data_IF_624162210522
#
_entry.id   IF_624162210522
#
_cell.length_a   1.000
_cell.length_b   1.000
_cell.length_c   1.000
_cell.angle_alpha   90.00
_cell.angle_beta   90.00
_cell.angle_gamma   90.00
#
_symmetry.space_group_name_H-M   'P 1'
#
loop_
_entity.id
_entity.type
_entity.pdbx_description
1 polymer ?
#
# COMPACT_ATOMS: atom_id res chain seq x y z
N UNK A 1 36.20 22.43 21.73
CA UNK A 1 35.60 21.49 21.69
C UNK A 1 35.80 20.33 22.16
N UNK A 2 34.66 19.88 22.68
CA UNK A 2 35.46 18.15 23.26
C UNK A 2 35.71 17.21 21.72
N UNK A 3 36.34 16.34 21.99
CA UNK A 3 36.88 15.26 21.50
C UNK A 3 36.01 14.48 20.61
N UNK A 4 34.68 14.31 21.27
CA UNK A 4 33.58 13.66 21.12
C UNK A 4 32.81 14.19 19.79
N UNK A 5 32.54 15.65 19.87
CA UNK A 5 31.62 16.66 19.22
C UNK A 5 32.43 16.70 17.33
N UNK A 6 33.92 17.20 18.06
CA UNK A 6 34.91 16.57 16.45
C UNK A 6 34.54 15.21 16.02
N UNK A 7 34.85 13.86 16.19
CA UNK A 7 34.57 12.75 16.20
C UNK A 7 33.29 12.43 15.55
N UNK A 8 32.44 13.27 16.15
CA UNK A 8 30.65 12.90 15.39
C UNK A 8 30.65 13.82 14.08
N UNK A 9 31.13 14.69 14.15
CA UNK A 9 31.06 15.81 12.92
C UNK A 9 32.19 15.70 11.54
N UNK A 10 33.32 14.78 12.27
CA UNK A 10 34.49 14.53 11.30
C UNK A 10 33.97 13.09 10.22
N UNK A 11 32.64 12.27 10.94
CA UNK A 11 32.13 11.07 10.64
C UNK A 11 31.36 11.29 10.19
N UNK A 12 30.43 12.60 9.79
CA UNK A 12 29.26 13.41 9.49
C UNK A 12 28.22 12.20 10.67
N UNK A 13 28.68 12.06 11.55
CA UNK A 13 26.93 11.25 12.47
C UNK A 13 25.96 12.96 12.82
N UNK A 14 26.68 13.61 12.85
CA UNK A 14 26.57 15.11 12.72
C UNK A 14 26.47 15.65 11.50
N UNK A 15 25.33 16.25 10.66
CA UNK A 15 23.50 15.86 11.15
C UNK A 15 23.15 15.13 10.70
N UNK A 16 23.89 14.21 10.05
CA UNK A 16 23.02 12.87 9.24
C UNK A 16 22.24 12.05 10.20
N UNK A 17 22.73 11.29 11.15
CA UNK A 17 21.91 10.42 12.35
C UNK A 17 21.47 11.14 13.37
N UNK A 18 22.17 12.59 13.91
CA UNK A 18 21.35 13.08 15.36
C UNK A 18 21.65 14.33 14.96
N UNK A 19 21.04 15.58 15.35
CA UNK A 19 20.90 16.96 14.75
C UNK A 19 22.36 17.72 16.02
N UNK A 20 22.47 16.98 16.97
CA UNK A 20 23.65 17.67 18.07
C UNK A 20 24.33 16.30 18.64
N UNK A 21 25.81 16.91 18.44
CA UNK A 21 26.62 15.79 19.16
C UNK A 21 26.25 15.46 20.22
N UNK A 22 26.58 14.76 21.20
CA UNK A 22 26.78 14.45 22.68
C UNK A 22 27.78 15.23 23.23
N UNK A 23 27.64 15.63 24.33
CA UNK A 23 28.49 15.89 25.49
C UNK A 23 29.22 15.34 26.40
N UNK A 24 29.53 13.63 26.13
CA UNK A 24 29.98 13.00 26.84
C UNK A 24 30.30 11.37 26.27
N UNK A 25 31.24 10.83 26.38
CA UNK A 25 31.97 9.78 25.69
C UNK A 25 31.29 8.43 26.73
N UNK A 26 31.01 6.88 25.63
CA UNK A 26 30.61 5.79 26.97
C UNK A 26 31.83 5.16 25.73
N UNK A 27 31.99 4.29 26.82
CA UNK A 27 32.96 3.08 26.95
C UNK A 27 32.89 1.90 26.65
N UNK A 28 32.85 1.44 25.52
CA UNK A 28 32.87 0.11 24.53
C UNK A 28 34.40 -1.26 24.56
N UNK A 29 34.03 -1.87 25.49
CA UNK A 29 34.67 -2.96 24.91
C UNK A 29 34.45 -4.77 24.89
N UNK A 30 35.05 -4.83 23.63
CA UNK A 30 34.90 -6.14 23.02
C UNK A 30 35.25 -7.12 23.61
N UNK A 31 34.64 -8.44 23.75
CA UNK A 31 35.21 -9.58 24.07
C UNK A 31 36.64 -10.21 23.62
N UNK A 32 36.77 -9.40 22.18
CA UNK A 32 38.59 -10.15 21.44
C UNK A 32 39.17 -8.80 22.41
N UNK A 33 39.03 -8.01 23.24
CA UNK A 33 39.92 -7.35 23.49
C UNK A 33 39.81 -5.34 23.27
N UNK A 34 39.40 -5.45 22.07
CA UNK A 34 39.43 -4.17 21.39
C UNK A 34 38.68 -2.96 22.15
N UNK A 35 38.58 -1.53 21.65
CA UNK A 35 37.66 -0.65 22.31
C UNK A 35 37.51 -0.32 20.83
N UNK A 36 36.50 0.30 21.34
CA UNK A 36 35.61 0.81 20.40
C UNK A 36 35.87 2.78 20.60
N UNK A 37 36.63 3.44 20.17
CA UNK A 37 36.64 4.93 20.19
C UNK A 37 36.83 5.59 19.47
N UNK A 38 35.89 6.44 19.42
CA UNK A 38 36.05 8.17 18.49
C UNK A 38 36.57 7.68 17.38
N UNK A 39 35.70 6.95 16.36
CA UNK A 39 35.95 6.47 14.71
C UNK A 39 36.68 5.57 14.63
N UNK A 40 37.26 4.94 15.62
CA UNK A 40 38.14 4.20 14.81
C UNK A 40 37.84 2.86 14.14
N UNK A 41 38.79 2.13 13.31
CA UNK A 41 38.28 1.25 12.20
C UNK A 41 38.36 -0.15 13.27
N UNK A 42 37.46 -1.01 12.97
CA UNK A 42 37.23 -2.19 13.53
C UNK A 42 36.83 -3.13 12.52
N UNK A 43 37.47 -4.29 12.70
CA UNK A 43 37.27 -5.14 11.69
C UNK A 43 35.78 -6.26 12.46
N UNK A 44 35.00 -7.11 11.65
CA UNK A 44 33.93 -7.86 11.79
C UNK A 44 34.12 -8.55 12.27
N UNK A 45 35.18 -9.05 12.70
CA UNK A 45 35.69 -10.49 13.91
C UNK A 45 35.96 -10.18 14.97
N UNK A 46 36.40 -8.59 15.01
CA UNK A 46 36.86 -8.12 16.49
C UNK A 46 35.36 -7.41 16.97
N UNK A 47 33.99 -7.31 16.75
CA UNK A 47 33.09 -6.63 17.14
C UNK A 47 32.03 -7.77 17.03
N UNK A 48 32.01 -9.19 16.42
CA UNK A 48 31.06 -10.11 16.39
C UNK A 48 30.53 -10.16 17.73
N UNK A 49 31.00 -10.11 18.79
CA UNK A 49 30.17 -10.76 19.95
C UNK A 49 29.89 -9.13 20.99
N UNK A 50 28.83 -9.22 21.62
CA UNK A 50 28.10 -7.57 21.87
C UNK A 50 29.27 -7.51 23.39
N UNK A 51 29.42 -5.87 23.13
CA UNK A 51 30.69 -5.52 23.91
C UNK A 51 29.76 -4.95 25.41
N UNK A 52 31.30 -5.08 26.23
CA UNK A 52 30.47 -4.18 27.75
C UNK A 52 30.91 -2.67 27.59
N UNK A 53 29.55 -2.10 27.59
CA UNK A 53 29.20 -0.59 28.20
C UNK A 53 29.05 -0.29 29.45
N UNK A 54 30.08 0.69 29.43
CA UNK A 54 30.28 1.81 30.71
C UNK A 54 30.09 2.93 30.38
N UNK A 55 29.17 4.29 31.04
CA UNK A 55 29.27 5.35 31.45
C UNK A 55 28.77 6.14 32.74
N UNK A 56 29.47 6.94 32.87
CA UNK A 56 28.80 7.82 34.13
C UNK A 56 27.31 8.28 33.59
N UNK A 57 26.31 7.32 34.85
CA UNK A 57 25.09 7.80 35.12
C UNK A 57 24.60 8.56 36.39
N UNK A 58 23.48 8.89 36.44
CA UNK A 58 22.49 9.28 37.37
C UNK A 58 21.99 7.90 37.53
N UNK A 59 22.25 7.54 38.98
CA UNK A 59 22.47 5.83 39.39
C UNK A 59 20.49 5.92 39.40
N UNK A 60 19.42 7.10 40.00
CA UNK A 60 18.16 7.32 40.07
C UNK A 60 17.30 7.06 38.94
N UNK A 61 18.03 7.45 37.36
CA UNK A 61 17.70 7.64 35.76
C UNK A 61 17.96 6.30 35.38
N UNK A 62 17.10 6.44 34.10
CA UNK A 62 16.85 5.45 33.10
C UNK A 62 17.45 5.53 31.50
N UNK A 63 18.07 4.83 30.90
CA UNK A 63 18.78 4.99 29.60
C UNK A 63 18.42 4.16 28.50
N UNK A 64 18.43 4.75 27.74
CA UNK A 64 18.26 4.12 26.18
C UNK A 64 19.19 4.09 25.35
N UNK A 65 20.33 2.80 24.98
CA UNK A 65 20.81 2.26 24.54
C UNK A 65 20.81 2.05 22.95
N UNK A 66 20.85 2.95 22.11
CA UNK A 66 20.95 2.46 20.49
C UNK A 66 22.26 2.32 19.73
N UNK A 67 22.29 0.84 19.27
CA UNK A 67 23.49 0.56 18.35
C UNK A 67 22.59 0.79 17.09
N UNK A 68 23.70 1.65 15.86
CA UNK A 68 23.01 1.94 14.50
C UNK A 68 23.73 2.03 13.52
N UNK A 69 23.75 1.13 12.27
CA UNK A 69 24.69 1.18 11.06
C UNK A 69 23.86 2.18 9.79
N UNK A 70 24.11 3.48 9.74
CA UNK A 70 23.68 4.31 8.71
C UNK A 70 23.99 4.16 7.42
N UNK A 71 24.82 3.29 7.05
CA UNK A 71 25.54 3.45 5.64
C UNK A 71 25.04 1.95 5.04
N UNK A 72 23.85 1.05 5.47
CA UNK A 72 23.17 -0.28 5.45
C UNK A 72 22.91 -0.47 3.94
N UNK A 73 22.40 0.78 3.11
CA UNK A 73 22.34 0.76 1.60
C UNK A 73 22.44 2.36 0.95
N UNK A 74 23.25 1.87 0.43
CA UNK A 74 23.39 3.52 -0.96
C UNK A 74 22.45 3.55 -2.04
N UNK A 75 21.37 3.11 -2.01
CA UNK A 75 20.47 3.53 -3.09
C UNK A 75 19.90 4.95 -3.10
N UNK A 76 19.46 5.57 -3.79
CA UNK A 76 18.27 6.60 -4.03
C UNK A 76 17.46 7.17 -2.85
N UNK A 77 16.94 5.85 -2.31
CA UNK A 77 15.76 6.22 -0.80
C UNK A 77 16.64 6.01 0.62
N UNK A 78 16.85 7.07 1.07
CA UNK A 78 17.44 6.88 2.51
C UNK A 78 16.81 6.39 3.55
N UNK A 79 15.76 5.49 2.93
CA UNK A 79 14.74 5.02 4.17
C UNK A 79 15.53 3.66 4.64
N UNK A 80 16.42 3.29 3.89
CA UNK A 80 16.85 1.50 4.32
C UNK A 80 18.12 1.82 4.47
N UNK A 81 18.71 2.96 4.78
CA UNK A 81 20.43 3.35 4.75
C UNK A 81 20.34 3.24 6.17
N UNK A 82 19.52 3.22 7.44
CA UNK A 82 19.91 3.03 8.53
C UNK A 82 19.46 1.34 9.43
N UNK A 83 20.17 0.99 9.52
CA UNK A 83 20.44 -0.60 10.57
C UNK A 83 20.16 -0.56 12.06
N UNK A 84 19.57 -0.92 12.42
CA UNK A 84 19.59 -0.77 13.84
C UNK A 84 20.30 -2.43 14.47
N UNK A 85 21.70 -2.37 15.19
CA UNK A 85 21.83 -3.86 15.77
C UNK A 85 21.78 -4.17 17.21
N UNK A 86 21.96 -3.13 17.81
CA UNK A 86 21.47 -3.36 19.49
C UNK A 86 20.25 -2.06 19.81
N UNK A 87 19.59 -2.38 20.72
CA UNK A 87 18.14 -1.48 21.31
C UNK A 87 18.10 -2.00 22.72
N UNK A 88 18.26 -1.64 23.38
CA UNK A 88 17.94 -0.83 25.18
C UNK A 88 17.63 -0.32 25.90
N UNK A 89 16.26 -0.81 25.98
CA UNK A 89 15.66 0.80 27.02
C UNK A 89 15.93 0.64 28.57
N UNK A 90 14.99 1.47 29.24
CA UNK A 90 15.00 1.30 30.53
C UNK A 90 15.91 0.75 31.50
N UNK A 91 17.76 1.27 31.16
CA UNK A 91 18.17 0.75 31.71
C UNK A 91 18.51 1.31 32.76
N UNK A 92 18.31 1.13 34.31
CA UNK A 92 18.68 1.52 35.05
C UNK A 92 20.17 2.33 35.84
N UNK A 93 20.41 3.35 35.81
CA UNK A 93 21.54 3.86 35.94
C UNK A 93 22.29 3.45 35.04
N UNK A 94 23.86 2.73 35.31
CA UNK A 94 24.63 2.40 34.26
C UNK A 94 24.47 0.60 34.04
N UNK A 95 23.47 -0.03 34.49
CA UNK A 95 23.29 -1.44 34.39
C UNK A 95 22.83 -2.05 33.50
N UNK A 96 23.53 -2.10 32.38
CA UNK A 96 23.11 -2.42 30.94
C UNK A 96 22.11 -3.55 30.94
N UNK A 97 22.62 -4.76 31.33
CA UNK A 97 22.58 -6.39 31.61
C UNK A 97 21.09 -6.06 32.12
N UNK A 98 20.79 -4.81 33.07
CA UNK A 98 19.31 -4.45 33.78
C UNK A 98 18.14 -4.34 33.42
N UNK A 99 18.72 -4.02 31.92
CA UNK A 99 17.65 -3.35 30.87
C UNK A 99 16.91 -4.05 29.99
N UNK A 100 15.85 -2.95 29.92
CA UNK A 100 14.61 -4.11 28.25
C UNK A 100 15.15 -4.04 27.15
N UNK A 101 15.66 -5.50 26.37
CA UNK A 101 15.64 -5.81 25.53
C UNK A 101 15.37 -5.66 24.35
N UNK A 102 15.17 -4.44 23.44
CA UNK A 102 14.52 -4.57 22.28
C UNK A 102 14.39 -5.14 21.24
N UNK A 103 15.88 -5.06 21.05
CA UNK A 103 16.97 -5.68 19.86
C UNK A 103 17.77 -5.90 20.56
N UNK A 104 18.41 -7.56 20.23
CA UNK A 104 19.33 -7.92 20.58
C UNK A 104 20.91 -7.70 19.68
N UNK A 105 21.61 -7.54 20.28
CA UNK A 105 22.71 -7.02 19.77
C UNK A 105 22.94 -8.48 18.69
N UNK A 106 23.74 -7.75 17.48
CA UNK A 106 24.35 -8.08 15.92
C UNK A 106 25.40 -7.29 16.07
N UNK A 107 27.09 -8.38 15.75
CA UNK A 107 27.74 -7.52 15.41
C UNK A 107 27.61 -6.86 14.34
N UNK A 108 28.87 -6.10 13.77
CA UNK A 108 28.96 -4.92 13.03
C UNK A 108 29.20 -6.42 11.29
N UNK A 109 28.64 -6.25 10.28
CA UNK A 109 28.86 -7.12 9.30
C UNK A 109 28.37 -6.33 7.71
N UNK A 110 29.00 -5.60 6.71
CA UNK A 110 28.78 -5.11 6.36
C UNK A 110 28.95 -5.81 4.92
N UNK A 111 27.51 -5.75 4.31
CA UNK A 111 27.75 -6.28 2.97
C UNK A 111 29.45 -6.46 2.05
N UNK A 112 29.70 -7.70 1.11
CA UNK A 112 30.61 -7.58 0.61
C UNK A 112 30.67 -6.64 -0.51
N UNK A 113 31.68 -5.48 -0.75
CA UNK A 113 31.69 -4.73 -1.53
C UNK A 113 31.40 -3.00 -1.69
N UNK A 114 30.80 -3.10 -0.15
CA UNK A 114 29.81 -1.71 0.42
C UNK A 114 30.90 -0.68 1.03
N UNK A 115 31.93 -1.28 1.10
CA UNK A 115 32.95 -0.68 1.93
C UNK A 115 32.87 -0.61 3.33
N UNK A 116 33.74 0.63 3.67
CA UNK A 116 33.47 1.20 5.30
C UNK A 116 32.26 1.80 5.66
N UNK A 117 31.52 0.71 6.19
CA UNK A 117 30.20 1.28 6.89
C UNK A 117 30.83 1.88 8.41
N UNK A 118 29.76 3.18 8.79
CA UNK A 118 29.98 4.20 10.02
C UNK A 118 28.60 3.06 11.10
N UNK A 119 29.25 2.73 12.34
CA UNK A 119 28.48 1.70 13.60
C UNK A 119 28.40 2.81 14.64
N UNK A 120 27.41 3.11 14.93
CA UNK A 120 27.13 4.21 15.97
C UNK A 120 26.50 3.89 17.30
N UNK A 121 27.05 3.67 18.22
CA UNK A 121 26.73 3.92 19.51
C UNK A 121 25.76 5.52 20.04
N UNK A 122 25.00 5.62 20.31
CA UNK A 122 24.45 6.37 21.05
C UNK A 122 23.69 6.36 22.48
N UNK A 123 24.21 6.85 23.74
CA UNK A 123 22.91 6.78 24.94
C UNK A 123 22.09 7.80 24.99
N UNK A 124 21.05 7.51 25.14
CA UNK A 124 19.97 8.54 25.97
C UNK A 124 19.70 8.50 27.55
N UNK A 125 19.60 10.08 28.28
CA UNK A 125 18.82 9.69 29.47
C UNK A 125 17.71 9.83 29.30
N UNK A 126 16.49 8.68 29.94
CA UNK A 126 15.27 9.02 29.50
C UNK A 126 14.56 9.71 30.67
N UNK A 127 13.33 10.78 30.08
CA UNK A 127 12.53 11.38 31.57
C UNK A 127 12.24 10.97 32.51
N UNK A 128 11.72 9.34 32.20
CA UNK A 128 10.93 8.46 33.03
C UNK A 128 11.13 7.17 32.59
N UNK A 129 10.54 5.92 33.55
CA UNK A 129 10.51 4.36 32.55
C UNK A 129 9.98 4.35 31.68
N UNK A 130 10.16 4.11 30.49
CA UNK A 130 8.97 4.12 28.99
C UNK A 130 8.21 2.73 28.95
N UNK A 131 6.76 2.56 28.53
CA UNK A 131 6.20 1.62 28.32
C UNK A 131 6.49 1.28 26.75
N UNK A 132 7.19 -0.04 26.38
CA UNK A 132 7.45 -0.58 25.10
C UNK A 132 6.26 -1.35 24.46
N UNK A 133 5.54 -1.32 23.87
CA UNK A 133 4.76 -1.91 23.22
C UNK A 133 5.50 -2.78 21.99
N UNK A 134 6.18 -2.10 21.11
CA UNK A 134 7.59 -2.82 20.33
C UNK A 134 7.62 -4.47 20.06
N UNK A 135 7.80 -5.27 19.30
CA UNK A 135 7.94 -6.49 18.93
C UNK A 135 9.68 -6.65 19.47
N UNK A 136 9.93 -7.50 20.11
CA UNK A 136 11.38 -7.42 21.15
C UNK A 136 11.71 -8.33 19.92
N UNK A 137 13.06 -7.60 19.04
CA UNK A 137 13.39 -8.60 18.69
C UNK A 137 14.83 -9.34 19.06
N UNK A 138 14.97 -10.75 19.10
CA UNK A 138 15.99 -11.67 19.54
C UNK A 138 17.02 -12.20 18.57
N UNK A 139 18.14 -12.68 19.47
CA UNK A 139 19.39 -13.21 18.48
C UNK A 139 19.11 -14.22 17.70
N UNK A 140 18.16 -14.85 18.09
CA UNK A 140 17.72 -16.22 17.27
C UNK A 140 17.04 -15.78 15.94
N UNK A 141 16.40 -15.02 15.85
CA UNK A 141 15.31 -14.05 14.58
C UNK A 141 16.19 -13.37 14.13
N UNK A 142 17.26 -12.60 14.58
CA UNK A 142 18.26 -11.84 14.48
C UNK A 142 19.64 -12.65 13.47
N UNK A 143 20.26 -14.10 14.01
CA UNK A 143 21.67 -14.69 13.53
C UNK A 143 20.57 -15.18 12.32
N UNK A 144 19.46 -15.50 11.98
CA UNK A 144 18.89 -15.79 10.40
C UNK A 144 18.65 -14.49 9.73
N UNK A 145 18.69 -13.06 10.36
CA UNK A 145 18.44 -11.68 9.46
C UNK A 145 20.05 -11.92 8.60
N UNK A 146 21.19 -12.06 9.91
CA UNK A 146 22.55 -11.77 9.67
C UNK A 146 23.43 -12.85 8.24
N UNK A 147 22.72 -14.13 8.50
CA UNK A 147 23.30 -14.85 7.12
C UNK A 147 22.77 -14.39 6.11
N UNK A 148 21.48 -13.44 5.70
CA UNK A 148 20.57 -13.26 4.89
C UNK A 148 21.11 -11.62 4.25
N UNK A 149 22.29 -11.05 5.37
CA UNK A 149 22.94 -9.91 4.22
C UNK A 149 24.49 -10.60 3.19
N UNK A 150 24.69 -11.29 3.23
CA UNK A 150 25.85 -12.02 2.44
C UNK A 150 25.07 -12.79 1.52
N UNK A 151 25.89 -12.72 -0.11
CA UNK A 151 25.33 -13.21 -0.95
C UNK A 151 24.76 -14.18 -1.43
N UNK A 152 25.24 -15.38 0.02
CA UNK A 152 24.25 -16.71 -0.16
C UNK A 152 23.11 -16.70 0.82
N UNK A 153 22.53 -15.66 1.50
CA UNK A 153 21.54 -15.88 2.51
C UNK A 153 20.96 -14.86 2.09
N UNK A 154 20.36 -14.19 1.35
CA UNK A 154 19.50 -13.56 0.44
C UNK A 154 18.35 -14.30 0.20
N UNK A 155 18.77 -15.53 0.10
CA UNK A 155 18.10 -16.58 -0.58
C UNK A 155 17.55 -17.35 0.49
N UNK A 156 18.13 -17.38 1.58
CA UNK A 156 17.73 -17.86 2.75
C UNK A 156 16.80 -17.73 3.84
N UNK A 157 16.68 -16.11 3.87
CA UNK A 157 15.92 -15.12 4.61
C UNK A 157 14.55 -15.57 3.75
N UNK A 158 14.56 -15.38 2.87
CA UNK A 158 13.58 -15.79 1.35
C UNK A 158 12.90 -17.12 1.47
N UNK A 159 13.65 -17.74 1.23
CA UNK A 159 13.05 -19.32 1.88
C UNK A 159 12.50 -19.46 3.09
N UNK A 160 13.06 -18.87 4.32
CA UNK A 160 12.53 -19.11 6.11
C UNK A 160 11.17 -18.12 6.47
N UNK A 161 11.60 -17.29 6.03
CA UNK A 161 10.07 -16.38 5.76
C UNK A 161 9.30 -16.56 5.06
N UNK A 162 9.06 -17.27 4.03
CA UNK A 162 8.09 -18.09 3.07
C UNK A 162 7.65 -19.38 3.91
N UNK A 163 8.48 -19.65 4.51
CA UNK A 163 8.48 -21.28 5.07
C UNK A 163 7.63 -21.33 6.29
N UNK A 164 8.05 -20.38 7.59
CA UNK A 164 7.32 -20.07 8.60
C UNK A 164 5.68 -19.21 7.73
N UNK A 165 4.74 -20.64 8.17
CA UNK A 165 3.31 -19.80 7.95
C UNK A 165 2.95 -18.41 8.46
N UNK A 166 3.16 -17.42 7.73
CA UNK A 166 2.20 -16.16 7.81
C UNK A 166 2.11 -15.62 8.66
N UNK A 167 2.84 -14.57 9.80
CA UNK A 167 2.58 -13.50 9.88
C UNK A 167 3.26 -12.43 9.06
N UNK A 168 3.38 -12.05 7.89
CA UNK A 168 3.69 -11.08 7.22
C UNK A 168 3.49 -10.00 7.89
N UNK A 169 4.63 -8.89 8.59
CA UNK A 169 4.84 -7.78 9.40
C UNK A 169 4.73 -6.98 7.94
N UNK A 170 3.72 -6.44 6.96
CA UNK A 170 3.83 -5.57 6.41
C UNK A 170 4.26 -4.24 6.72
N UNK A 171 5.52 -3.77 7.01
CA UNK A 171 6.19 -2.59 7.44
C UNK A 171 5.34 -1.20 6.33
N UNK A 172 4.39 -0.93 6.96
CA UNK A 172 4.17 0.23 5.64
C UNK A 172 4.60 1.37 6.07
N UNK A 173 5.72 1.75 5.85
CA UNK A 173 6.01 3.27 6.05
C UNK A 173 4.92 4.33 5.84
N UNK A 174 3.90 4.20 6.93
CA UNK A 174 2.91 5.37 6.60
C UNK A 174 3.61 6.18 8.21
N UNK A 175 4.11 7.41 7.86
CA UNK A 175 4.66 8.51 8.61
C UNK A 175 3.93 8.63 10.10
N UNK A 176 4.53 8.56 10.98
CA UNK A 176 4.42 8.21 12.40
C UNK A 176 2.82 8.29 13.03
N UNK A 177 2.90 7.52 13.31
CA UNK A 177 1.25 7.20 14.41
C UNK A 177 1.48 5.68 14.89
N UNK A 178 1.36 5.92 16.07
CA UNK A 178 0.85 4.12 16.83
C UNK A 178 -0.65 3.85 16.91
N UNK A 179 -1.40 4.50 14.88
CA UNK A 179 -2.57 4.45 14.31
C UNK A 179 -2.65 3.10 13.76
N UNK A 180 -3.77 2.30 14.51
CA UNK A 180 -4.30 0.78 13.72
C UNK A 180 -5.07 1.47 12.91
N UNK A 181 -5.75 1.76 11.56
CA UNK A 181 -6.70 1.66 10.83
C UNK A 181 -8.17 0.85 10.67
N UNK A 182 -9.14 1.59 11.18
CA UNK A 182 -10.48 0.72 11.19
C UNK A 182 -10.59 -0.80 10.48
N UNK A 183 -10.10 -0.45 9.14
CA UNK A 183 -9.57 -1.14 8.48
C UNK A 183 -8.60 -1.54 7.49
N UNK A 184 -8.01 -2.19 7.26
CA UNK A 184 -6.60 -2.86 6.81
C UNK A 184 -7.19 -3.31 5.36
N UNK A 185 -5.80 -2.70 4.42
CA UNK A 185 -5.76 -3.36 3.23
C UNK A 185 -6.07 -4.83 2.83
N UNK A 186 -6.53 -5.31 2.57
CA UNK A 186 -6.48 -6.83 1.48
C UNK A 186 -5.82 -6.33 0.30
N UNK A 187 -4.59 -7.13 0.14
CA UNK A 187 -4.03 -6.84 -1.26
C UNK A 187 -3.95 -7.84 -2.18
N UNK A 188 -4.98 -8.76 -2.02
CA UNK A 188 -5.53 -9.83 -2.35
C UNK A 188 -7.29 -9.60 -2.78
N UNK A 189 -7.69 -8.58 -2.69
CA UNK A 189 -8.75 -8.43 -2.87
C UNK A 189 -9.38 -9.10 -3.94
N UNK A 190 -8.69 -9.24 -5.09
CA UNK A 190 -9.05 -9.50 -6.68
C UNK A 190 -8.69 -11.02 -6.62
N UNK A 191 -7.98 -12.07 -5.65
CA UNK A 191 -7.57 -13.25 -5.76
C UNK A 191 -6.17 -13.29 -7.00
N UNK A 192 -6.06 -12.16 -7.48
CA UNK A 192 -4.74 -12.32 -8.28
C UNK A 192 -3.78 -12.02 -7.82
N UNK A 193 -3.43 -11.63 -6.60
CA UNK A 193 -1.96 -11.71 -5.73
C UNK A 193 -1.19 -12.73 -6.38
N UNK A 194 0.48 -12.49 -7.13
CA UNK A 194 0.80 -13.35 -7.66
C UNK A 194 1.50 -14.98 -7.12
N UNK A 195 1.53 -14.61 -5.21
CA UNK A 195 1.51 -15.56 -4.21
C UNK A 195 0.56 -16.60 -4.29
N UNK A 196 -0.57 -15.90 -4.46
CA UNK A 196 -1.85 -16.77 -4.42
C UNK A 196 -1.89 -17.70 -5.58
N UNK A 197 -1.08 -17.02 -7.09
CA UNK A 197 -1.14 -17.85 -8.16
C UNK A 197 -0.24 -18.49 -8.40
N UNK A 198 0.72 -18.68 -8.18
CA UNK A 198 1.65 -19.12 -8.57
C UNK A 198 1.71 -20.37 -7.09
N UNK A 199 2.01 -21.26 -7.38
CA UNK A 199 2.22 -22.79 -6.75
C UNK A 199 3.11 -22.74 -6.00
N UNK A 200 3.31 -22.94 -4.77
CA UNK A 200 4.56 -22.67 -4.18
C UNK A 200 5.50 -23.96 -4.42
N UNK A 201 6.56 -23.91 -4.03
CA UNK A 201 7.57 -24.34 -4.07
C UNK A 201 7.39 -25.86 -3.09
N UNK A 202 7.43 -26.58 -3.45
CA UNK A 202 7.75 -27.96 -2.38
C UNK A 202 9.06 -28.78 -2.20
N UNK A 203 10.05 -28.22 -2.41
CA UNK A 203 11.54 -28.62 -2.39
C UNK A 203 12.04 -27.56 -1.06
N UNK A 204 13.05 -28.04 -0.90
CA UNK A 204 13.92 -27.17 -0.17
C UNK A 204 15.29 -27.00 -1.01
N UNK A 205 15.40 -27.01 -2.13
CA UNK A 205 16.41 -26.81 -3.48
C UNK A 205 16.44 -25.31 -3.85
N UNK A 206 17.06 -24.93 -3.90
CA UNK A 206 18.01 -23.21 -4.54
C UNK A 206 17.36 -23.29 -5.41
N UNK A 207 17.48 -24.28 -6.59
CA UNK A 207 16.95 -24.11 -8.32
C UNK A 207 15.59 -23.97 -8.30
N UNK A 208 14.90 -25.07 -7.43
CA UNK A 208 13.53 -25.04 -7.44
C UNK A 208 12.70 -23.61 -6.84
N UNK A 209 13.25 -22.26 -5.62
CA UNK A 209 13.53 -21.40 -5.03
C UNK A 209 13.58 -20.23 -6.29
N UNK A 210 14.40 -20.33 -6.95
CA UNK A 210 15.01 -19.34 -8.38
C UNK A 210 13.77 -19.82 -9.32
N UNK A 211 13.39 -20.88 -9.92
CA UNK A 211 12.12 -21.40 -10.90
C UNK A 211 10.88 -20.37 -10.21
N UNK A 212 10.39 -20.77 -8.55
CA UNK A 212 9.22 -19.99 -7.85
C UNK A 212 9.42 -18.88 -8.25
N UNK A 213 10.19 -17.91 -8.26
CA UNK A 213 10.82 -16.38 -8.02
C UNK A 213 10.65 -16.07 -9.25
N UNK A 214 11.11 -16.75 -10.45
CA UNK A 214 10.75 -16.28 -11.46
C UNK A 214 9.69 -16.41 -11.71
N UNK A 215 8.50 -17.57 -11.86
CA UNK A 215 7.40 -17.27 -12.06
C UNK A 215 6.60 -16.93 -11.12
N UNK A 216 6.76 -16.55 -9.94
CA UNK A 216 6.58 -14.87 -9.46
C UNK A 216 6.32 -13.89 -9.60
N UNK A 217 7.45 -13.80 -10.15
CA UNK A 217 7.98 -12.50 -11.20
C UNK A 217 7.31 -12.12 -12.30
N UNK A 218 6.96 -13.58 -13.24
CA UNK A 218 5.96 -13.35 -14.37
C UNK A 218 4.93 -13.66 -14.25
N UNK A 219 3.96 -13.69 -12.62
CA UNK A 219 2.65 -13.19 -12.67
C UNK A 219 2.40 -11.91 -12.25
N UNK A 220 3.82 -11.14 -11.95
CA UNK A 220 3.00 -9.84 -11.72
C UNK A 220 2.47 -8.93 -12.64
N UNK A 221 1.50 -8.59 -12.39
CA UNK A 221 1.07 -7.38 -13.43
C UNK A 221 1.54 -6.53 -13.85
N UNK A 222 1.81 -5.87 -14.88
CA UNK A 222 2.50 -4.78 -15.61
C UNK A 222 2.46 -3.28 -15.78
N UNK A 223 0.69 -3.32 -15.78
CA UNK A 223 -0.20 -2.49 -16.15
C UNK A 223 -0.70 -1.69 -15.67
N UNK A 224 -1.50 -0.36 -15.69
CA UNK A 224 -2.52 0.02 -14.98
C UNK A 224 -3.81 0.01 -15.73
N UNK A 225 -4.96 -0.51 -14.83
CA UNK A 225 -6.35 -0.25 -15.56
C UNK A 225 -7.02 0.61 -15.06
N UNK A 226 -7.42 1.23 -15.93
CA UNK A 226 -8.21 2.46 -15.93
C UNK A 226 -9.82 2.25 -15.89
N UNK A 227 -10.99 2.33 -15.46
CA UNK A 227 -11.88 2.48 -15.44
C UNK A 227 -12.73 3.43 -15.24
N UNK A 228 -13.38 3.63 -16.11
CA UNK A 228 -14.32 5.54 -16.35
C UNK A 228 -15.92 4.64 -16.17
N UNK A 229 -16.62 5.14 -15.07
CA UNK A 229 -17.53 4.49 -14.42
C UNK A 229 -18.75 6.07 -14.85
N UNK A 230 -19.64 6.00 -16.02
CA UNK A 230 -20.49 6.90 -16.59
C UNK A 230 -21.95 6.52 -16.19
N UNK A 231 -22.76 7.44 -14.75
CA UNK A 231 -24.08 7.88 -14.82
C UNK A 231 -25.14 7.92 -16.15
N UNK A 232 -25.86 7.16 -16.40
CA UNK A 232 -26.33 7.58 -17.78
C UNK A 232 -27.48 9.24 -17.21
N UNK A 233 -27.58 9.29 -18.56
CA UNK A 233 -28.23 10.86 -18.66
C UNK A 233 -29.64 11.21 -18.20
N UNK A 234 -29.87 12.16 -17.91
CA UNK A 234 -31.29 12.38 -17.25
C UNK A 234 -32.73 11.55 -18.49
N UNK A 235 -33.58 11.21 -17.78
CA UNK A 235 -34.90 10.00 -18.28
C UNK A 235 -35.91 10.47 -17.55
N UNK A 236 -36.85 9.86 -18.55
CA UNK A 236 -38.36 10.32 -18.09
C UNK A 236 -38.75 8.59 -16.79
N UNK A 237 -39.56 8.80 -15.52
CA UNK A 237 -38.99 8.39 -14.95
C UNK A 237 -40.75 7.69 -14.50
N UNK A 238 -41.40 8.34 -15.42
CA UNK A 238 -43.21 8.36 -15.34
C UNK A 238 -42.96 7.16 -16.38
N UNK A 239 -42.29 6.46 -17.00
CA UNK A 239 -42.66 5.49 -18.49
C UNK A 239 -42.72 3.82 -17.07
N UNK A 240 -43.52 3.36 -17.89
CA UNK A 240 -44.53 2.19 -17.12
C UNK A 240 -43.21 0.85 -17.10
N UNK A 241 -42.65 0.59 -18.56
CA UNK A 241 -41.92 0.02 -19.41
C UNK A 241 -40.15 0.03 -19.48
N UNK A 242 -39.40 -0.47 -19.26
CA UNK A 242 -38.17 -0.07 -19.20
C UNK A 242 -37.73 0.90 -20.87
N UNK A 243 -38.64 0.21 -21.74
CA UNK A 243 -38.48 0.93 -23.14
C UNK A 243 -39.19 2.43 -23.14
N UNK A 244 -40.05 2.52 -22.10
CA UNK A 244 -40.70 3.91 -22.12
C UNK A 244 -39.66 5.12 -21.52
N UNK A 245 -38.81 4.57 -20.77
CA UNK A 245 -37.75 4.84 -19.65
C UNK A 245 -36.79 5.51 -20.47
N UNK A 246 -36.75 6.52 -21.68
CA UNK A 246 -35.97 7.19 -22.30
C UNK A 246 -35.19 8.27 -21.96
N UNK A 247 -33.78 8.47 -22.35
CA UNK A 247 -33.63 9.73 -22.07
C UNK A 247 -34.62 11.17 -22.01
N UNK A 248 -34.19 12.41 -21.57
CA UNK A 248 -35.31 13.51 -22.06
C UNK A 248 -34.18 14.03 -22.54
N UNK A 249 -34.74 15.38 -23.29
CA UNK A 249 -33.94 16.11 -24.00
C UNK A 249 -32.49 16.63 -22.91
N UNK A 250 -32.53 17.23 -21.93
CA UNK A 250 -31.70 17.77 -21.17
C UNK A 250 -30.41 16.32 -20.98
N UNK A 251 -31.11 15.05 -20.80
CA UNK A 251 -30.11 14.24 -20.70
C UNK A 251 -30.00 13.79 -22.08
N UNK A 252 -30.25 14.01 -23.30
CA UNK A 252 -29.38 13.31 -24.06
C UNK A 252 -28.16 14.88 -24.14
N UNK A 253 -27.85 15.83 -24.12
CA UNK A 253 -27.29 16.99 -24.04
C UNK A 253 -26.33 16.91 -22.99
N UNK A 254 -26.64 16.52 -21.71
CA UNK A 254 -25.50 15.60 -20.93
C UNK A 254 -24.67 14.36 -21.17
N UNK A 255 -25.43 13.47 -22.12
CA UNK A 255 -24.97 12.85 -22.43
C UNK A 255 -23.64 13.23 -23.73
N UNK A 256 -23.87 13.67 -24.27
CA UNK A 256 -23.55 14.48 -25.40
C UNK A 256 -22.19 15.11 -24.87
N UNK A 257 -22.35 16.44 -24.10
CA UNK A 257 -21.46 16.90 -23.18
C UNK A 257 -20.53 16.04 -22.44
N UNK A 258 -20.87 15.04 -21.73
CA UNK A 258 -19.96 13.54 -21.88
C UNK A 258 -18.72 12.98 -22.67
N UNK A 259 -19.86 12.78 -23.45
CA UNK A 259 -19.09 12.58 -24.53
C UNK A 259 -17.86 13.42 -25.27
N UNK A 260 -18.03 14.60 -25.54
CA UNK A 260 -17.38 15.32 -26.05
C UNK A 260 -16.07 15.35 -24.94
N UNK A 261 -16.18 15.52 -23.43
CA UNK A 261 -14.84 15.58 -22.72
C UNK A 261 -14.81 14.48 -22.22
N UNK A 262 -14.84 13.09 -23.12
CA UNK A 262 -14.40 11.95 -23.42
C UNK A 262 -13.12 11.75 -24.55
N UNK A 263 -13.65 12.45 -25.64
CA UNK A 263 -12.43 12.71 -26.34
C UNK A 263 -11.69 13.93 -26.09
N UNK A 264 -11.93 14.63 -25.39
CA UNK A 264 -10.82 15.82 -24.85
C UNK A 264 -9.87 15.07 -23.91
N UNK A 265 -9.66 13.76 -23.78
CA UNK A 265 -8.80 13.26 -22.83
C UNK A 265 -8.06 12.67 -24.11
N UNK A 266 -8.48 12.71 -25.16
CA UNK A 266 -7.26 12.35 -26.04
C UNK A 266 -6.83 10.41 -25.75
N UNK A 267 -7.63 9.72 -25.49
CA UNK A 267 -7.64 8.25 -24.83
C UNK A 267 -7.90 7.36 -25.52
N UNK A 268 -6.91 6.25 -26.24
CA UNK A 268 -7.61 5.56 -26.81
C UNK A 268 -8.47 4.37 -25.36
N UNK A 269 -9.71 4.32 -25.98
CA UNK A 269 -10.51 3.63 -25.67
C UNK A 269 -10.22 1.93 -25.52
N UNK A 270 -10.43 0.45 -25.04
CA UNK A 270 -10.04 -0.37 -25.10
C UNK A 270 -11.75 -1.39 -25.03
N UNK A 271 -12.43 -0.66 -24.45
CA UNK A 271 -13.90 -1.52 -24.41
C UNK A 271 -14.96 -0.19 -23.99
N UNK A 272 -16.16 -0.66 -24.10
CA UNK A 272 -16.95 0.33 -23.56
C UNK A 272 -18.20 -0.86 -23.59
N UNK A 273 -18.55 -1.23 -22.30
CA UNK A 273 -19.71 -1.77 -21.73
C UNK A 273 -21.00 -1.16 -20.94
N UNK A 274 -22.00 -1.20 -21.93
CA UNK A 274 -23.28 -0.62 -21.27
C UNK A 274 -24.03 -1.58 -20.19
N UNK A 275 -24.46 -0.96 -19.76
CA UNK A 275 -26.21 -1.57 -18.84
C UNK A 275 -27.04 -1.73 -19.88
N UNK A 276 -27.84 -2.66 -20.16
CA UNK A 276 -29.10 -3.63 -21.04
C UNK A 276 -30.05 -2.14 -20.94
N UNK A 277 -30.43 -1.43 -19.82
CA UNK A 277 -31.70 -0.36 -19.82
C UNK A 277 -31.65 0.53 -20.48
N UNK A 278 -32.63 0.86 -21.09
CA UNK A 278 -32.82 1.61 -22.10
C UNK A 278 -32.08 3.09 -22.23
N UNK A 279 -32.01 3.66 -20.78
CA UNK A 279 -31.31 5.18 -20.50
C UNK A 279 -30.12 4.79 -20.98
N UNK A 280 -29.47 4.01 -20.19
CA UNK A 280 -27.76 3.56 -20.65
C UNK A 280 -27.33 3.36 -21.63
N UNK A 281 -28.05 2.65 -22.54
CA UNK A 281 -28.07 2.27 -24.00
C UNK A 281 -28.16 3.32 -24.75
N UNK A 282 -29.03 4.52 -24.36
CA UNK A 282 -29.06 5.79 -24.90
C UNK A 282 -27.66 6.49 -25.16
N UNK A 283 -27.50 6.49 -23.74
CA UNK A 283 -26.55 7.58 -22.92
C UNK A 283 -24.90 7.18 -24.02
N UNK A 284 -24.98 5.43 -23.76
CA UNK A 284 -23.65 5.52 -24.95
C UNK A 284 -23.91 5.33 -26.09
N UNK A 285 -24.38 5.16 -26.51
CA UNK A 285 -24.84 5.50 -28.04
C UNK A 285 -24.68 7.01 -28.29
N UNK A 286 -24.67 8.08 -27.92
CA UNK A 286 -24.20 9.58 -27.93
C UNK A 286 -22.81 9.32 -27.41
N UNK A 287 -22.40 9.08 -26.41
CA UNK A 287 -21.32 8.68 -26.38
C UNK A 287 -20.12 8.53 -26.88
N UNK A 288 -20.74 7.17 -27.69
CA UNK A 288 -19.89 6.48 -28.91
C UNK A 288 -19.90 7.25 -30.07
N UNK A 289 -20.44 8.52 -30.31
CA UNK A 289 -20.19 9.18 -31.71
C UNK A 289 -19.24 10.18 -31.62
N UNK A 290 -18.87 10.18 -30.04
CA UNK A 290 -17.36 10.90 -29.91
C UNK A 290 -15.94 10.08 -29.73
N UNK A 291 -16.05 8.83 -29.68
CA UNK A 291 -15.16 7.81 -29.54
C UNK A 291 -14.47 7.14 -30.96
N UNK A 292 -13.44 6.97 -30.79
CA UNK A 292 -12.94 5.85 -32.22
C UNK A 292 -14.15 5.08 -32.34
N UNK A 293 -13.76 5.08 -33.97
CA UNK A 293 -15.16 3.73 -34.65
C UNK A 293 -14.67 2.50 -34.06
N UNK A 294 -13.36 1.97 -33.88
CA UNK A 294 -13.18 0.32 -33.81
C UNK A 294 -13.25 0.20 -32.07
N UNK A 295 -13.49 1.14 -31.51
CA UNK A 295 -14.05 0.88 -29.95
C UNK A 295 -14.74 -0.71 -29.90
N UNK A 296 -14.50 -1.71 -28.92
CA UNK A 296 -14.88 -2.72 -28.94
C UNK A 296 -16.27 -2.48 -27.64
N UNK A 297 -17.49 -2.75 -28.49
CA UNK A 297 -18.82 -2.40 -27.35
C UNK A 297 -19.39 -3.42 -27.29
N UNK A 298 -19.84 -3.65 -25.71
CA UNK A 298 -20.30 -4.95 -24.98
C UNK A 298 -21.44 -4.51 -24.09
N UNK A 299 -22.44 -5.19 -24.59
CA UNK A 299 -24.10 -5.13 -23.64
C UNK A 299 -23.39 -6.38 -22.59
N UNK A 300 -24.55 -5.73 -21.28
CA UNK A 300 -24.04 -6.58 -19.90
C UNK A 300 -25.30 -6.20 -19.03
N UNK A 301 -26.41 -7.38 -18.71
CA UNK A 301 -27.35 -7.29 -17.56
C UNK A 301 -26.74 -7.44 -16.28
N UNK A 302 -25.49 -7.42 -15.99
CA UNK A 302 -24.80 -7.56 -14.52
C UNK A 302 -25.05 -5.88 -14.41
N UNK A 303 -24.53 -5.01 -14.85
CA UNK A 303 -24.40 -3.84 -14.77
C UNK A 303 -25.47 -3.03 -14.66
N UNK A 304 -26.74 -3.30 -14.88
CA UNK A 304 -28.29 -2.78 -14.55
C UNK A 304 -28.33 -2.23 -13.14
N UNK A 305 -29.22 -1.18 -13.14
CA UNK A 305 -29.53 -0.85 -11.80
C UNK A 305 -29.82 -1.88 -10.73
N UNK A 306 -29.74 -1.55 -9.65
CA UNK A 306 -30.38 -1.78 -8.55
C UNK A 306 -29.82 -1.47 -7.19
N UNK A 307 -30.25 -2.86 -5.93
CA UNK A 307 -30.10 -2.50 -4.66
C UNK A 307 -29.36 -3.59 -3.95
N UNK A 308 -27.66 -2.80 -4.57
CA UNK A 308 -26.50 -3.96 -3.97
C UNK A 308 -26.83 -4.45 -2.48
N UNK A 309 -27.13 -3.66 -1.31
CA UNK A 309 -26.93 -3.88 -0.49
C UNK A 309 -27.65 -2.99 0.53
N UNK A 310 -28.55 -3.31 1.72
CA UNK A 310 -28.94 -2.67 2.66
C UNK A 310 -27.84 -1.25 3.02
N UNK A 311 -28.39 -0.34 2.89
CA UNK A 311 -27.74 1.20 3.14
C UNK A 311 -27.40 1.67 4.34
N UNK A 312 -26.08 2.04 5.10
CA UNK A 312 -26.54 3.11 6.37
C UNK A 312 -25.78 4.44 5.93
N UNK A 313 -26.32 5.36 6.67
CA UNK A 313 -28.25 5.66 7.60
C UNK A 313 -29.06 4.49 6.43
N UNK A 314 -29.92 4.37 7.50
CA UNK A 314 -31.32 3.34 6.70
C UNK A 314 -32.18 4.61 6.05
N UNK A 315 -32.73 4.25 5.05
CA UNK A 315 -33.74 5.69 3.95
C UNK A 315 -34.99 4.92 4.47
N UNK A 316 -35.92 5.85 4.36
CA UNK A 316 -37.26 5.80 4.80
C UNK A 316 -38.31 5.18 4.06
N UNK A 317 -37.71 4.74 2.92
CA UNK A 317 -38.46 4.09 1.92
C UNK A 317 -37.95 2.17 1.97
N UNK A 318 -39.16 1.44 2.29
CA UNK A 318 -38.82 0.44 2.34
C UNK A 318 -38.77 -0.57 1.12
N UNK A 319 -37.72 -1.16 1.13
CA UNK A 319 -36.90 -2.44 0.22
C UNK A 319 -37.76 -3.86 0.92
N UNK A 320 -38.16 -4.94 -0.51
CA UNK A 320 -37.99 -5.83 0.26
C UNK A 320 -36.83 -6.87 0.26
N UNK A 321 -36.16 -7.88 1.19
CA UNK A 321 -35.14 -8.05 1.56
C UNK A 321 -34.41 -9.08 0.41
N UNK A 322 -35.69 -10.10 -0.34
CA UNK A 322 -35.19 -10.61 -1.84
C UNK A 322 -34.77 -9.44 -2.77
N UNK A 323 -34.92 -8.63 -2.61
CA UNK A 323 -34.40 -7.51 -3.63
C UNK A 323 -32.77 -7.54 -3.81
N UNK A 324 -32.12 -6.90 -2.28
CA UNK A 324 -30.75 -6.49 -2.24
C UNK A 324 -30.23 -8.25 -2.23
N UNK A 325 -31.21 -9.36 -2.21
CA UNK A 325 -30.16 -10.45 -2.40
C UNK A 325 -29.84 -11.00 -3.62
N UNK A 326 -31.18 -10.77 -4.73
CA UNK A 326 -30.49 -11.06 -6.14
C UNK A 326 -30.02 -9.62 -6.89
N UNK A 327 -30.14 -8.47 -6.97
CA UNK A 327 -29.16 -7.41 -7.23
C UNK A 327 -27.65 -7.59 -6.31
N UNK A 328 -27.60 -7.69 -5.13
CA UNK A 328 -26.71 -7.64 -4.78
C UNK A 328 -25.61 -8.46 -5.32
N UNK A 329 -26.12 -9.76 -5.89
CA UNK A 329 -25.09 -10.78 -6.02
C UNK A 329 -24.73 -10.54 -7.36
N UNK A 330 -25.72 -10.09 -8.33
CA UNK A 330 -25.60 -9.82 -9.58
C UNK A 330 -24.30 -8.81 -9.56
N UNK A 331 -24.75 -7.29 -9.07
CA UNK A 331 -23.90 -6.25 -8.56
C UNK A 331 -22.19 -6.72 -8.68
N UNK A 332 -22.41 -7.55 -7.13
CA UNK A 332 -21.48 -8.03 -7.10
C UNK A 332 -20.53 -9.14 -8.29
N UNK A 333 -21.13 -9.86 -8.80
CA UNK A 333 -20.62 -10.29 -10.19
C UNK A 333 -20.04 -9.74 -11.43
N UNK A 334 -20.56 -8.18 -11.25
CA UNK A 334 -20.45 -7.49 -12.02
C UNK A 334 -18.70 -6.76 -11.36
N UNK A 335 -18.93 -6.41 -10.44
CA UNK A 335 -17.71 -6.02 -9.20
C UNK A 335 -16.34 -7.16 -9.75
N UNK A 336 -16.44 -8.44 -9.23
CA UNK A 336 -15.58 -9.45 -9.80
C UNK A 336 -14.95 -9.43 -11.22
N UNK A 337 -15.89 -8.91 -12.42
CA UNK A 337 -15.89 -9.43 -13.90
C UNK A 337 -14.83 -8.49 -14.04
N UNK A 338 -15.14 -6.77 -13.48
CA UNK A 338 -14.63 -5.55 -14.19
C UNK A 338 -13.47 -5.03 -13.64
N UNK A 339 -13.49 -4.96 -12.51
CA UNK A 339 -12.63 -5.21 -10.67
C UNK A 339 -11.28 -5.63 -10.46
N UNK A 340 -10.52 -5.82 -11.18
CA UNK A 340 -9.21 -6.67 -11.30
C UNK A 340 -7.90 -6.19 -11.40
N UNK A 341 -6.99 -6.14 -10.93
CA UNK A 341 -5.54 -6.21 -11.40
C UNK A 341 -4.87 -6.50 -12.80
N UNK A 342 -4.65 -5.97 -13.93
CA UNK A 342 -4.13 -6.33 -15.30
C UNK A 342 -3.36 -7.59 -14.97
N UNK A 343 -3.92 -8.58 -16.14
CA UNK A 343 -3.28 -10.37 -16.28
C UNK A 343 -2.14 -9.90 -16.66
N UNK A 344 -1.02 -10.93 -16.10
CA UNK A 344 0.55 -10.28 -16.41
C UNK A 344 0.99 -10.35 -17.79
N UNK A 345 0.46 -11.20 -18.90
CA UNK A 345 0.65 -10.80 -20.27
C UNK A 345 -0.13 -9.42 -20.79
N UNK A 346 -0.83 -8.62 -19.97
CA UNK A 346 -1.01 -7.04 -20.43
C UNK A 346 0.15 -6.31 -20.10
N UNK A 347 0.63 -5.68 -20.86
CA UNK A 347 1.89 -4.79 -20.95
C UNK A 347 1.77 -3.69 -21.24
N UNK A 348 0.26 -3.35 -21.68
CA UNK A 348 0.33 -1.37 -21.66
C UNK A 348 -0.87 -1.26 -20.36
N UNK A 349 -1.27 0.22 -20.48
CA UNK A 349 -2.42 0.35 -19.60
C UNK A 349 -3.59 0.56 -20.43
N UNK A 350 -4.85 -0.33 -20.07
CA UNK A 350 -6.10 0.23 -20.82
C UNK A 350 -7.40 0.63 -20.13
N UNK A 351 -7.69 1.18 -20.46
CA UNK A 351 -8.95 1.92 -20.41
C UNK A 351 -10.49 1.71 -20.74
N UNK A 352 -11.42 1.17 -19.85
CA UNK A 352 -12.79 0.87 -20.03
C UNK A 352 -13.61 1.76 -19.69
N UNK A 353 -14.78 2.10 -20.71
CA UNK A 353 -15.62 2.90 -19.76
C UNK A 353 -17.01 2.24 -19.46
N UNK A 354 -17.25 2.49 -18.35
CA UNK A 354 -18.78 1.64 -18.04
C UNK A 354 -19.90 2.60 -18.23
N UNK A 355 -20.92 2.25 -19.07
CA UNK A 355 -22.25 3.34 -18.82
C UNK A 355 -23.18 2.61 -18.40
N UNK A 356 -23.74 2.97 -17.20
CA UNK A 356 -24.49 2.25 -16.03
C UNK A 356 -25.31 3.50 -15.34
N UNK A 357 -25.10 3.30 -13.66
CA UNK A 357 -26.18 3.30 -12.90
C UNK A 357 -25.91 3.46 -11.15
N UNK A 358 -26.62 4.60 -10.96
CA UNK A 358 -26.20 5.54 -9.77
C UNK A 358 -25.69 4.43 -8.99
N UNK A 359 -26.39 3.95 -8.22
CA UNK A 359 -26.41 2.60 -6.99
C UNK A 359 -24.69 1.76 -7.34
N UNK A 360 -25.31 1.08 -8.72
CA UNK A 360 -23.91 0.24 -9.16
C UNK A 360 -22.42 1.20 -9.22
N UNK A 361 -22.53 2.06 -9.67
CA UNK A 361 -21.31 2.82 -9.55
C UNK A 361 -20.78 3.13 -7.83
N UNK A 362 -21.83 4.08 -7.14
CA UNK A 362 -21.28 3.82 -5.95
C UNK A 362 -20.92 2.64 -5.31
N UNK A 363 -21.45 1.51 -5.46
CA UNK A 363 -21.03 -0.23 -4.69
C UNK A 363 -20.11 -0.43 -5.28
N UNK A 364 -19.58 0.02 -6.65
CA UNK A 364 -18.19 -0.37 -6.99
C UNK A 364 -17.19 0.82 -6.37
N UNK A 365 -17.09 2.04 -5.96
CA UNK A 365 -16.24 3.11 -5.33
C UNK A 365 -16.43 2.49 -4.05
N UNK A 366 -17.20 2.28 -3.19
CA UNK A 366 -17.32 1.60 -2.18
C UNK A 366 -16.00 0.57 -2.27
N UNK A 367 -16.42 -0.94 -2.99
CA UNK A 367 -16.22 -1.86 -2.80
C UNK A 367 -14.70 -1.97 -3.08
N UNK A 368 -14.19 -0.99 -4.14
CA UNK A 368 -12.74 -0.63 -5.18
C UNK A 368 -12.00 -0.12 -3.87
N UNK A 369 -12.19 0.38 -3.30
CA UNK A 369 -11.69 1.06 -2.24
C UNK A 369 -11.89 0.96 -0.77
N UNK A 370 -12.26 -0.49 -0.50
CA UNK A 370 -12.43 -1.35 0.66
C UNK A 370 -12.98 -0.29 1.61
N UNK A 371 -14.14 0.51 1.18
CA UNK A 371 -14.80 1.36 2.10
C UNK A 371 -15.71 0.42 2.60
N UNK A 372 -16.46 0.86 3.80
CA UNK A 372 -17.53 -0.11 4.57
C UNK A 372 -18.88 0.20 2.99
N UNK A 373 -19.50 -0.99 2.05
CA UNK A 373 -20.13 -0.96 1.38
C UNK A 373 -21.78 -0.47 1.50
N UNK A 374 -22.18 -0.54 2.72
CA UNK A 374 -23.53 0.14 3.09
C UNK A 374 -23.36 1.40 2.92
N UNK A 375 -22.02 2.42 3.00
CA UNK A 375 -21.90 3.81 2.67
C UNK A 375 -22.63 3.63 1.35
N UNK A 376 -22.67 3.27 0.53
CA UNK A 376 -23.27 3.69 -1.17
C UNK A 376 -24.15 4.64 -1.01
N UNK A 377 -25.23 5.29 -0.38
CA UNK A 377 -25.93 5.82 -0.69
C UNK A 377 -25.44 7.35 -0.15
N UNK A 378 -24.14 7.56 0.97
CA UNK A 378 -23.80 8.52 1.63
C UNK A 378 -23.18 9.71 -0.04
N UNK A 379 -22.96 8.86 -1.13
CA UNK A 379 -22.50 9.00 -2.47
C UNK A 379 -23.28 10.00 -3.13
N UNK A 380 -23.19 11.18 -3.50
CA UNK A 380 -24.42 11.72 -4.78
C UNK A 380 -23.50 11.62 -6.20
N UNK A 381 -24.16 11.28 -7.35
CA UNK A 381 -23.51 11.44 -8.38
C UNK A 381 -24.48 11.80 -9.45
N UNK A 382 -24.16 12.77 -10.32
CA UNK A 382 -25.08 14.01 -10.96
C UNK A 382 -25.17 12.55 -12.48
N UNK A 383 -26.56 13.19 -12.96
CA UNK A 383 -26.28 12.21 -14.37
C UNK A 383 -25.32 12.77 -15.50
N UNK A 384 -25.00 11.64 -16.31
CA UNK A 384 -23.85 11.85 -17.41
C UNK A 384 -22.21 12.37 -16.41
N UNK A 385 -22.53 12.23 -15.06
CA UNK A 385 -21.14 12.21 -14.48
C UNK A 385 -20.21 11.02 -14.80
N UNK A 386 -18.76 11.57 -14.79
CA UNK A 386 -17.67 10.78 -14.56
C UNK A 386 -17.02 10.38 -13.35
N UNK A 387 -16.84 8.83 -13.39
CA UNK A 387 -16.09 8.69 -12.13
C UNK A 387 -14.74 7.66 -12.53
N UNK A 388 -13.73 8.41 -12.39
CA UNK A 388 -12.79 7.26 -12.72
C UNK A 388 -11.70 6.43 -11.70
N UNK A 389 -11.36 5.16 -11.42
CA UNK A 389 -10.44 4.76 -10.81
C UNK A 389 -9.50 3.95 -11.49
N UNK A 390 -8.62 4.02 -11.03
CA UNK A 390 -7.27 3.21 -11.92
C UNK A 390 -6.76 2.22 -10.85
N UNK A 391 -6.41 0.89 -11.22
CA UNK A 391 -5.99 -0.26 -10.43
C UNK A 391 -4.66 -0.51 -10.75
N UNK A 392 -3.63 -0.36 -9.81
CA UNK A 392 -2.63 -0.45 -10.15
C UNK A 392 -1.89 -2.22 -10.35
N UNK A 393 -0.85 -2.46 -10.89
CA UNK A 393 -0.32 -3.22 -10.60
C UNK A 393 -0.10 -4.88 -9.79
N UNK A 394 -0.49 -3.89 -8.04
CA UNK A 394 0.42 -4.46 -7.16
C UNK A 394 -1.07 -4.41 -6.47
N UNK A 395 -2.42 -4.50 -7.29
CA UNK A 395 -3.78 -4.41 -6.42
C UNK A 395 -4.15 -3.48 -5.70
N UNK A 396 -2.74 -2.13 -5.83
CA UNK A 396 -3.68 -0.83 -5.07
C UNK A 396 -4.67 -0.34 -6.04
N UNK A 397 -5.89 0.59 -5.35
CA UNK A 397 -6.69 0.91 -6.26
C UNK A 397 -6.68 2.76 -5.64
N UNK A 398 -7.09 3.38 -6.86
CA UNK A 398 -6.70 5.03 -6.70
C UNK A 398 -8.34 5.52 -7.43
N UNK A 399 -9.22 6.20 -6.75
CA UNK A 399 -9.95 7.50 -7.29
C UNK A 399 -9.56 8.69 -7.48
N UNK A 400 -9.62 8.76 -8.96
CA UNK A 400 -8.73 10.19 -9.38
C UNK A 400 -10.20 10.81 -9.34
N UNK A 401 -11.41 10.89 -9.60
CA UNK A 401 -12.13 11.59 -9.59
C UNK A 401 -13.86 10.78 -9.55
N UNK A 402 -14.89 11.62 -8.82
CA UNK A 402 -16.17 10.99 -8.73
C UNK A 402 -16.82 11.81 -8.82
N UNK A 403 -17.87 11.68 -9.40
CA UNK A 403 -18.79 11.81 -9.83
C UNK A 403 -18.87 13.35 -10.41
N UNK A 404 -17.38 13.66 -11.83
CA UNK A 404 -17.57 14.73 -11.96
C UNK A 404 -18.51 15.35 -12.76
N UNK A 405 -19.08 16.85 -12.88
CA UNK A 405 -19.72 17.21 -14.09
C UNK A 405 -19.25 18.61 -14.31
N UNK A 406 -18.23 18.79 -13.77
CA UNK A 406 -17.65 20.33 -14.41
C UNK A 406 -17.30 20.33 -15.91
N UNK A 407 -17.41 19.28 -16.81
CA UNK A 407 -17.49 19.57 -18.08
C UNK A 407 -19.06 20.20 -18.59
N UNK A 408 -19.58 20.09 -17.65
CA UNK A 408 -21.48 20.84 -17.96
C UNK A 408 -21.46 22.39 -17.40
N UNK A 409 -22.29 22.53 -17.87
CA UNK A 409 -22.32 24.03 -17.47
C UNK A 409 -23.59 24.11 -16.50
N UNK A 410 -23.70 24.83 -15.37
CA UNK A 410 -24.49 24.73 -14.16
C UNK A 410 -26.44 24.32 -14.55
N UNK A 411 -26.63 25.11 -16.29
CA UNK A 411 -27.71 24.58 -16.10
C UNK A 411 -28.16 23.02 -16.86
N UNK A 412 -27.11 22.90 -17.17
CA UNK A 412 -27.50 21.15 -17.86
C UNK A 412 -26.97 20.28 -16.22
N UNK A 413 -27.03 20.19 -15.05
CA UNK A 413 -26.49 19.57 -14.22
C UNK A 413 -28.16 19.07 -13.42
N UNK A 414 -28.55 17.46 -13.27
CA UNK A 414 -29.04 17.23 -12.66
C UNK A 414 -28.68 15.27 -11.94
N UNK A 415 -29.33 15.36 -10.76
CA UNK A 415 -29.29 14.94 -9.94
C UNK A 415 -30.06 13.41 -9.24
N UNK A 416 -31.67 14.23 -9.57
CA UNK A 416 -32.97 13.35 -9.56
C UNK A 416 -33.38 12.66 -10.92
#
# INVERSE_FOLDING_TARGET
MSLVVQAFEASKIVPDVIPTAPQASIDLRYPSGVVASQGNELTPTQVKDQPTVSYKADPDAYYTLVFTDPDNYDGPESVYREWHHWLVGNIPGNKVSEGEILSGYIGSGPPEGTGIHRYVYILYKQPSIIKFDETRLTNKFHKIAIISLGAVGGGFAYYQLNSSKEKKFGVQNSWTTNYTPSVKWDNNWDHREPECIVKPSKSANPEDDNKYNEKLENAKGKAVRHLFLIRHGQYNVDGTTDKERTLTELGRQQADLTGQRLACLDIKWDLVVRSTMTRAQETAKIIEKHLDKNVEVKDCQMIEEGAPIPPEPPTGHWRPEPRFFQDGARIEAAFRRYFHRAPPEQTKDSYTLLVCHANVIRFFVCKALQFPPEGWLRISLNHGSITWISILPNGKVVLRGLGETGHMQPKYISSR
#
